data_IF_808183026540
#
_entry.id   IF_808183026540
#
_cell.length_a   1.000
_cell.length_b   1.000
_cell.length_c   1.000
_cell.angle_alpha   90.00
_cell.angle_beta   90.00
_cell.angle_gamma   90.00
#
_symmetry.space_group_name_H-M   'P 1'
#
loop_
_entity.id
_entity.type
_entity.pdbx_description
1 polymer ?
#
# COMPACT_ATOMS: atom_id res chain seq x y z
N UNK A 1 -7.97 17.10 -2.48
CA UNK A 1 -8.65 16.08 -2.59
C UNK A 1 -8.22 14.92 -1.88
N UNK A 2 -7.01 14.42 -2.57
CA UNK A 2 -6.15 13.22 -2.32
C UNK A 2 -5.95 13.16 -0.97
N UNK A 3 -5.47 13.98 -0.27
CA UNK A 3 -4.83 14.30 1.20
C UNK A 3 -5.65 14.67 1.79
N UNK A 4 -7.00 15.12 1.90
CA UNK A 4 -8.20 15.19 2.75
C UNK A 4 -8.69 13.47 2.92
N UNK A 5 -8.96 12.84 1.51
CA UNK A 5 -9.08 11.22 1.74
C UNK A 5 -7.88 10.57 2.47
N UNK A 6 -7.02 10.71 2.25
CA UNK A 6 -6.04 9.98 2.90
C UNK A 6 -5.42 10.39 4.60
N UNK A 7 -6.52 11.56 4.55
CA UNK A 7 -6.38 12.28 5.86
C UNK A 7 -7.47 11.43 6.49
N UNK A 8 -8.75 11.08 6.34
CA UNK A 8 -9.87 10.14 6.94
C UNK A 8 -9.14 8.37 6.44
N UNK A 9 -9.19 8.03 5.83
CA UNK A 9 -8.10 7.00 5.60
C UNK A 9 -7.34 6.49 6.75
N UNK A 10 -6.19 7.11 6.97
CA UNK A 10 -5.50 7.02 8.29
C UNK A 10 -6.00 7.59 9.44
N UNK A 11 -7.11 8.03 9.93
CA UNK A 11 -7.37 7.72 10.80
C UNK A 11 -8.58 6.49 11.32
N UNK A 12 -8.21 6.06 10.44
CA UNK A 12 -8.81 4.33 10.49
C UNK A 12 -8.09 2.85 10.70
N UNK A 13 -6.55 3.63 10.45
CA UNK A 13 -5.94 2.49 11.17
C UNK A 13 -5.05 2.61 12.55
N UNK A 14 -5.35 1.54 12.69
CA UNK A 14 -5.06 1.34 14.06
C UNK A 14 -3.92 0.51 14.67
N UNK A 15 -2.66 0.50 15.77
CA UNK A 15 -1.86 -0.37 16.06
C UNK A 15 -2.42 -1.62 15.81
N UNK A 16 -1.38 -2.73 15.32
CA UNK A 16 -1.67 -4.05 14.75
C UNK A 16 -2.41 -4.16 13.44
N UNK A 17 -2.79 -3.34 12.87
CA UNK A 17 -3.26 -3.67 11.70
C UNK A 17 -2.09 -4.02 10.30
N UNK A 18 -2.89 -4.82 9.80
CA UNK A 18 -2.08 -5.20 8.09
C UNK A 18 -2.87 -4.35 7.26
N UNK A 19 -2.36 -3.45 6.83
CA UNK A 19 -2.89 -2.71 5.14
C UNK A 19 -2.22 -3.02 4.13
N UNK A 20 -2.78 -3.32 3.21
CA UNK A 20 -2.85 -3.23 1.47
C UNK A 20 -2.38 -1.59 1.01
N UNK A 21 -1.61 -1.16 0.67
CA UNK A 21 -1.78 -0.14 -0.16
C UNK A 21 -0.95 -0.05 -1.41
N UNK A 22 -2.50 0.08 -2.32
CA UNK A 22 -1.90 0.34 -4.12
C UNK A 22 -1.04 1.24 -4.57
N UNK A 23 -0.08 1.31 -5.39
CA UNK A 23 0.69 2.02 -6.38
C UNK A 23 -0.39 3.86 -6.09
N UNK A 24 -1.13 3.74 -6.21
CA UNK A 24 -1.96 5.17 -6.44
C UNK A 24 -1.08 6.26 -5.76
N UNK A 25 -1.75 7.27 -6.47
CA UNK A 25 -1.27 8.79 -5.93
C UNK A 25 -2.19 9.09 -4.51
N UNK A 26 -3.33 8.30 -4.31
CA UNK A 26 -3.91 8.79 -3.51
C UNK A 26 -3.32 7.83 -1.90
N UNK A 27 -2.86 6.03 -2.19
CA UNK A 27 -2.36 5.97 -1.53
C UNK A 27 -0.64 6.28 -0.86
N UNK A 28 -0.26 6.79 -2.34
CA UNK A 28 1.54 7.35 -1.50
C UNK A 28 0.54 8.69 -0.21
N UNK A 29 -0.63 9.35 -0.35
CA UNK A 29 -0.47 10.32 0.12
C UNK A 29 -1.10 9.79 1.48
N UNK A 30 -1.70 8.72 1.54
CA UNK A 30 -1.76 7.42 2.84
C UNK A 30 -0.07 6.95 3.50
N UNK A 31 0.70 6.68 3.04
CA UNK A 31 1.77 6.28 2.78
C UNK A 31 2.64 7.55 3.93
N UNK A 32 2.85 8.66 3.10
CA UNK A 32 3.48 9.52 3.87
C UNK A 32 2.64 10.31 5.13
N UNK A 33 1.59 9.59 5.59
CA UNK A 33 1.17 10.03 6.69
C UNK A 33 1.15 9.13 7.96
N UNK A 34 1.57 7.84 7.19
CA UNK A 34 1.61 6.55 8.32
C UNK A 34 2.75 6.77 9.24
N UNK A 35 4.32 7.83 8.72
CA UNK A 35 5.17 8.19 9.66
C UNK A 35 5.12 8.47 10.99
N UNK A 36 3.96 8.64 11.18
CA UNK A 36 3.63 9.04 12.94
C UNK A 36 2.73 7.72 13.47
N UNK A 37 2.79 6.41 12.57
CA UNK A 37 2.30 5.81 13.13
C UNK A 37 2.90 4.61 13.95
N UNK A 38 2.67 3.47 14.27
CA UNK A 38 3.60 2.39 15.14
C UNK A 38 2.51 1.48 15.11
N UNK A 39 3.52 -0.40 14.67
CA UNK A 39 3.07 -1.12 15.35
C UNK A 39 1.81 -1.14 13.95
N UNK A 40 2.73 -1.37 12.88
CA UNK A 40 1.83 -1.58 11.31
C UNK A 40 2.60 -2.61 10.31
N UNK A 41 1.71 -3.09 9.76
CA UNK A 41 2.34 -3.76 8.82
C UNK A 41 1.46 -3.56 7.01
N UNK A 42 2.66 -3.11 6.49
CA UNK A 42 2.17 -2.33 5.09
C UNK A 42 2.80 -3.37 4.03
N UNK A 43 1.34 -4.08 2.94
CA UNK A 43 2.29 -4.26 1.80
C UNK A 43 1.67 -3.16 1.23
N UNK A 44 2.65 -3.57 -0.26
CA UNK A 44 2.47 -2.81 -1.15
C UNK A 44 2.99 -3.17 -2.58
N UNK A 45 2.24 -2.76 -3.60
CA UNK A 45 2.55 -3.55 -4.83
C UNK A 45 3.58 -2.08 -5.85
N UNK A 46 3.31 -0.82 -5.13
CA UNK A 46 4.27 0.36 -5.42
C UNK A 46 5.23 0.90 -4.95
N UNK A 47 6.43 0.72 -6.27
CA UNK A 47 7.42 1.10 -5.56
C UNK A 47 7.66 2.66 -5.07
N UNK A 48 6.44 3.47 -5.51
CA UNK A 48 6.64 5.10 -5.26
C UNK A 48 5.91 5.01 -3.45
N UNK A 49 5.13 4.12 -3.31
CA UNK A 49 4.35 4.39 -2.10
C UNK A 49 5.50 3.46 -0.79
N UNK A 50 6.47 2.56 -1.39
CA UNK A 50 7.12 1.56 -0.72
C UNK A 50 8.65 3.12 -0.19
N UNK A 51 8.76 3.53 -1.24
CA UNK A 51 10.02 4.80 -1.29
C UNK A 51 8.89 6.10 -0.25
N UNK A 52 8.05 5.92 0.28
CA UNK A 52 7.34 6.71 1.16
C UNK A 52 7.23 6.02 2.47
N UNK A 53 7.69 5.05 2.47
CA UNK A 53 7.58 4.47 3.67
C UNK A 53 9.05 3.78 4.29
N UNK A 54 9.92 4.82 3.72
CA UNK A 54 11.48 4.17 3.72
C UNK A 54 11.58 4.60 5.04
N UNK A 55 11.15 5.86 5.49
CA UNK A 55 11.52 6.31 7.04
C UNK A 55 10.36 6.17 7.77
N UNK A 56 9.82 5.49 7.46
CA UNK A 56 8.79 5.11 9.04
C UNK A 56 8.73 4.21 9.50
N UNK A 57 9.50 4.12 10.50
CA UNK A 57 10.14 2.86 11.41
C UNK A 57 9.48 2.35 12.14
N UNK A 58 7.58 3.07 12.56
CA UNK A 58 6.80 2.30 13.43
C UNK A 58 5.80 1.14 12.17
N UNK A 59 6.34 1.37 10.80
CA UNK A 59 5.76 0.54 9.67
C UNK A 59 6.97 -0.62 9.23
N UNK A 60 6.26 -2.11 9.45
CA UNK A 60 7.01 -3.13 9.08
C UNK A 60 6.20 -2.83 7.68
N UNK A 61 7.27 -2.93 6.16
CA UNK A 61 7.20 -2.78 5.04
C UNK A 61 7.26 -4.15 4.31
N UNK A 62 6.08 -4.24 3.83
CA UNK A 62 6.06 -5.62 2.54
C UNK A 62 5.78 -5.26 1.64
N UNK A 63 6.49 -6.16 0.48
CA UNK A 63 6.72 -5.52 -1.52
C UNK A 63 6.06 -6.89 -1.97
N UNK A 64 4.90 -6.73 -2.71
CA UNK A 64 4.64 -7.80 -3.31
C UNK A 64 5.39 -8.93 -4.54
N UNK A 65 6.77 -7.66 -4.80
CA UNK A 65 7.61 -8.69 -5.81
C UNK A 65 6.86 -8.70 -7.02
N UNK A 66 7.60 -9.49 -7.51
CA UNK A 66 7.62 -9.84 -9.02
C UNK A 66 8.15 -8.45 -10.05
N UNK A 67 7.33 -8.67 -11.44
CA UNK A 67 7.56 -8.17 -11.95
C UNK A 67 7.31 -6.70 -11.87
N UNK A 68 8.41 -5.34 -12.47
CA UNK A 68 7.85 -3.71 -12.47
C UNK A 68 7.22 -2.85 -13.13
N UNK A 69 6.41 -3.21 -13.52
CA UNK A 69 5.53 -2.31 -14.98
C UNK A 69 6.14 -0.71 -14.37
N UNK A 70 7.20 0.22 -14.88
CA UNK A 70 7.68 1.15 -14.83
C UNK A 70 6.69 1.96 -15.06
N UNK A 71 5.83 2.21 -15.95
CA UNK A 71 4.88 3.42 -16.04
C UNK A 71 3.96 3.62 -14.95
N UNK A 72 3.71 2.53 -13.88
CA UNK A 72 2.78 2.46 -12.97
C UNK A 72 3.61 2.69 -11.60
N UNK A 73 4.82 2.33 -11.69
CA UNK A 73 5.98 1.90 -10.47
C UNK A 73 5.32 1.13 -9.63
N UNK A 74 4.55 0.08 -10.68
CA UNK A 74 3.72 -1.03 -9.78
C UNK A 74 4.06 -2.50 -9.60
N UNK A 75 3.99 -3.25 -9.26
CA UNK A 75 5.08 -4.96 -8.87
C UNK A 75 3.35 -5.75 -9.85
N UNK A 76 3.72 -6.82 -10.46
CA UNK A 76 2.48 -7.64 -11.24
C UNK A 76 2.88 -8.88 -11.36
N UNK A 77 1.97 -9.93 -11.74
CA UNK A 77 2.40 -11.32 -12.19
C UNK A 77 2.27 -12.46 -10.75
N UNK A 78 2.66 -13.51 -11.42
CA UNK A 78 2.02 -14.79 -10.16
C UNK A 78 3.16 -14.77 -9.11
N UNK A 79 4.15 -14.04 -8.89
CA UNK A 79 4.80 -13.38 -7.98
C UNK A 79 4.22 -12.77 -6.92
N UNK A 80 3.64 -11.59 -7.34
CA UNK A 80 2.87 -10.83 -6.83
C UNK A 80 1.64 -11.21 -6.26
N UNK A 81 0.94 -11.98 -6.71
CA UNK A 81 -0.31 -12.33 -6.89
C UNK A 81 -0.08 -13.74 -5.99
N UNK A 82 0.60 -14.17 -5.73
CA UNK A 82 1.11 -15.54 -4.25
C UNK A 82 1.71 -14.47 -3.33
N UNK A 83 2.12 -13.72 -3.67
CA UNK A 83 2.34 -12.70 -2.08
C UNK A 83 1.33 -12.29 -1.18
N UNK A 84 0.06 -12.26 -1.91
CA UNK A 84 -0.58 -11.64 -1.37
C UNK A 84 -1.34 -12.87 -0.25
N UNK A 85 -1.62 -14.27 -0.64
CA UNK A 85 -2.02 -15.29 -0.25
C UNK A 85 -1.89 -15.51 0.90
N UNK A 86 -0.08 -15.53 0.91
CA UNK A 86 0.90 -15.69 2.33
C UNK A 86 0.22 -15.19 3.54
N UNK A 87 -0.60 -13.91 3.57
CA UNK A 87 -1.05 -12.73 4.73
C UNK A 87 -2.65 -12.76 4.61
N UNK A 88 -3.04 -12.47 5.41
CA UNK A 88 -4.08 -11.81 6.12
C UNK A 88 -4.29 -10.37 6.19
N UNK A 89 -5.04 -9.43 5.58
CA UNK A 89 -4.73 -8.49 5.87
C UNK A 89 -6.25 -7.45 6.13
N UNK A 90 -6.41 -6.50 7.38
CA UNK A 90 -7.91 -5.76 7.76
C UNK A 90 -8.34 -4.56 6.93
N UNK A 91 -6.97 -4.65 6.08
CA UNK A 91 -7.56 -3.29 5.49
C UNK A 91 -6.69 -3.02 3.90
N UNK A 92 -7.71 -2.92 2.79
CA UNK A 92 -7.18 -2.31 1.97
C UNK A 92 -7.68 -0.93 1.05
N UNK A 93 -6.36 -0.52 0.46
CA UNK A 93 -6.33 1.22 0.17
C UNK A 93 -6.56 1.16 -1.16
N UNK A 94 -7.59 1.19 -2.41
CA UNK A 94 -7.38 0.94 -3.86
C UNK A 94 -7.05 2.41 -4.22
N UNK A 95 -6.46 2.39 -5.59
CA UNK A 95 -6.61 4.06 -6.27
C UNK A 95 -7.49 3.33 -7.34
N UNK A 96 -8.42 3.59 -7.73
CA UNK A 96 -9.95 3.15 -9.02
C UNK A 96 -8.78 4.18 -10.07
N UNK A 97 -8.42 3.66 -11.04
CA UNK A 97 -8.20 4.06 -12.63
C UNK A 97 -9.29 3.26 -13.43
N UNK A 98 -10.05 3.91 -14.51
CA UNK A 98 -11.05 3.42 -15.37
C UNK A 98 -10.94 1.75 -15.25
N UNK A 99 -9.42 1.09 -15.45
CA UNK A 99 -8.98 0.11 -16.36
C UNK A 99 -8.33 -1.30 -15.20
N UNK A 100 -8.47 -0.90 -13.98
CA UNK A 100 -7.93 -1.49 -12.93
C UNK A 100 -8.72 -2.75 -13.01
N UNK A 101 -8.03 -4.54 -13.20
CA UNK A 101 -8.84 -5.29 -12.56
C UNK A 101 -8.53 -5.97 -11.21
N UNK A 102 -9.17 -5.88 -10.94
CA UNK A 102 -8.86 -6.47 -9.20
C UNK A 102 -8.76 -8.29 -9.08
N UNK A 103 -7.75 -8.27 -9.13
CA UNK A 103 -7.36 -10.40 -8.77
C UNK A 103 -7.60 -10.01 -7.33
N UNK A 104 -8.60 -10.17 -7.27
CA UNK A 104 -8.45 -10.71 -5.59
C UNK A 104 -8.78 -12.18 -5.64
#
# INVERSE_FOLDING_TARGET
>A
MKRSIARAAVELIQPGHRIILDSGTTTYEIARMLHQHTDIIAMTNGMNVANALLDAEGVELLMTGGHLRRQSQSFYGDQAEQSLLNYHFDMLFLASTPSTSIAA
#
